data_IF_916764275259
#
_entry.id   IF_916764275259
#
_cell.length_a   1.000
_cell.length_b   1.000
_cell.length_c   1.000
_cell.angle_alpha   90.00
_cell.angle_beta   90.00
_cell.angle_gamma   90.00
#
_symmetry.space_group_name_H-M   'P 1'
#
loop_
_entity.id
_entity.type
_entity.pdbx_description
1 polymer ?
#
# COMPACT_ATOMS: atom_id res chain seq x y z
N UNK A 1 -14.48 16.18 -34.48
CA UNK A 1 -15.69 16.78 -33.58
C UNK A 1 -14.92 16.26 -32.18
N UNK A 2 -14.23 17.26 -31.40
CA UNK A 2 -13.56 17.36 -30.49
C UNK A 2 -13.95 16.57 -29.06
N UNK A 3 -13.76 15.52 -28.67
CA UNK A 3 -14.32 15.05 -27.41
C UNK A 3 -13.77 15.66 -26.44
N UNK A 4 -14.61 17.06 -25.96
CA UNK A 4 -13.93 17.54 -24.57
C UNK A 4 -14.04 16.53 -23.42
N UNK A 5 -13.12 15.87 -23.04
CA UNK A 5 -12.39 15.07 -22.23
C UNK A 5 -12.43 16.13 -21.27
N UNK A 6 -13.25 15.99 -19.76
CA UNK A 6 -13.29 17.02 -18.64
C UNK A 6 -12.01 16.69 -18.20
N UNK A 7 -10.73 17.19 -18.49
CA UNK A 7 -9.81 17.11 -18.06
C UNK A 7 -9.57 17.91 -17.00
N UNK A 8 -9.67 17.32 -15.79
CA UNK A 8 -9.12 18.15 -14.58
C UNK A 8 -8.35 18.05 -14.17
N UNK A 9 -8.03 19.35 -14.06
CA UNK A 9 -5.96 20.12 -13.82
C UNK A 9 -5.63 18.98 -13.08
N UNK A 10 -4.02 18.82 -13.21
CA UNK A 10 -3.31 18.20 -12.76
C UNK A 10 -3.04 18.34 -10.83
N UNK A 11 -3.85 17.39 -10.17
CA UNK A 11 -3.30 17.61 -8.68
C UNK A 11 -2.58 16.31 -7.96
N UNK A 12 -2.58 16.71 -6.76
CA UNK A 12 -2.12 15.86 -5.36
C UNK A 12 -2.93 15.59 -4.40
N UNK A 13 -3.53 14.44 -4.33
CA UNK A 13 -4.63 14.00 -3.01
C UNK A 13 -3.38 13.55 -1.99
N UNK A 14 -3.48 14.18 -1.07
CA UNK A 14 -2.86 13.61 0.54
C UNK A 14 -4.64 13.60 1.48
N UNK A 15 -4.61 12.01 1.30
CA UNK A 15 -5.53 10.90 2.35
C UNK A 15 -4.99 10.86 3.76
N UNK A 16 -5.81 11.22 4.54
CA UNK A 16 -5.24 11.03 6.13
C UNK A 16 -6.06 9.89 6.52
N UNK A 17 -6.09 8.60 6.95
CA UNK A 17 -7.30 7.88 7.91
C UNK A 17 -6.85 7.64 9.48
N UNK A 18 -7.28 6.07 10.20
CA UNK A 18 -7.13 5.32 10.82
C UNK A 18 -7.37 3.91 9.82
N UNK A 19 -6.43 2.93 10.19
CA UNK A 19 -6.44 1.98 9.60
C UNK A 19 -7.39 1.26 9.78
N UNK A 20 -8.27 1.15 10.47
CA UNK A 20 -9.68 0.33 11.07
C UNK A 20 -11.54 1.22 10.08
N UNK A 21 -10.80 2.42 9.73
CA UNK A 21 -11.88 2.99 8.49
C UNK A 21 -11.78 3.28 7.84
N UNK A 22 -10.35 2.14 7.13
CA UNK A 22 -10.52 1.80 5.48
C UNK A 22 -11.50 0.54 5.53
N UNK A 23 -12.23 0.71 4.57
CA UNK A 23 -13.41 -0.25 3.88
C UNK A 23 -12.46 -1.33 3.91
N UNK A 24 -12.58 -2.69 4.06
CA UNK A 24 -12.69 -4.12 2.86
C UNK A 24 -12.44 -5.08 4.01
N UNK A 25 -11.97 -6.29 3.66
CA UNK A 25 -10.98 -7.44 4.96
C UNK A 25 -9.77 -7.91 4.58
N UNK A 26 -9.16 -7.04 3.31
CA UNK A 26 -8.16 -7.44 3.39
C UNK A 26 -7.48 -6.27 2.34
N UNK A 27 -5.91 -6.18 2.60
CA UNK A 27 -5.26 -4.92 2.13
C UNK A 27 -5.44 -4.91 0.92
N UNK A 28 -5.63 -5.95 -0.44
CA UNK A 28 -6.34 -5.23 -1.70
C UNK A 28 -7.57 -5.00 -1.83
N UNK A 29 -7.95 -5.20 -1.30
CA UNK A 29 -10.23 -4.54 -1.24
C UNK A 29 -9.96 -3.13 -0.12
N UNK A 30 -9.28 -3.23 0.81
CA UNK A 30 -9.04 -1.68 1.47
C UNK A 30 -8.48 -0.83 0.84
N UNK A 31 -7.32 -0.74 -0.11
CA UNK A 31 -6.18 0.15 -0.87
C UNK A 31 -7.20 0.30 -2.20
N UNK A 32 -8.00 -0.60 -2.65
CA UNK A 32 -9.26 -0.38 -4.13
C UNK A 32 -10.69 0.24 -3.60
N UNK A 33 -11.18 -0.20 -2.71
CA UNK A 33 -12.37 0.97 -2.04
C UNK A 33 -11.80 1.84 -2.07
N UNK A 34 -10.83 2.52 -1.17
CA UNK A 34 -10.27 3.81 -0.87
C UNK A 34 -10.10 4.56 -1.88
N UNK A 35 -9.04 4.31 -2.59
CA UNK A 35 -9.22 4.84 -4.11
C UNK A 35 -10.53 5.45 -4.91
N UNK A 36 -11.19 4.25 -4.99
CA UNK A 36 -12.40 5.09 -5.49
C UNK A 36 -13.30 5.50 -5.26
N UNK A 37 -13.21 5.30 -3.40
CA UNK A 37 -14.26 6.03 -2.87
C UNK A 37 -13.65 7.86 -3.43
N UNK A 38 -12.67 7.48 -2.93
CA UNK A 38 -12.17 9.49 -3.43
C UNK A 38 -12.21 9.56 -4.74
N UNK A 39 -11.76 8.80 -5.73
CA UNK A 39 -11.83 9.24 -7.59
C UNK A 39 -13.59 9.87 -7.26
N UNK A 40 -14.43 8.89 -6.38
CA UNK A 40 -16.13 9.38 -6.59
C UNK A 40 -15.92 10.89 -5.89
N UNK A 41 -15.67 10.44 -5.34
CA UNK A 41 -15.61 11.74 -4.22
C UNK A 41 -15.63 13.08 -5.25
N UNK A 42 -14.09 13.09 -5.63
CA UNK A 42 -13.63 14.33 -6.21
C UNK A 42 -13.82 14.63 -7.83
N UNK A 43 -14.21 13.13 -8.43
CA UNK A 43 -14.58 13.34 -10.13
C UNK A 43 -15.77 12.69 -10.57
N UNK A 44 -16.47 12.26 -9.64
CA UNK A 44 -18.00 11.31 -10.15
C UNK A 44 -17.15 10.04 -10.88
N UNK A 45 -15.87 9.53 -10.46
CA UNK A 45 -15.56 8.01 -11.51
C UNK A 45 -14.77 7.10 -10.49
N UNK A 46 -14.81 5.95 -10.84
CA UNK A 46 -13.79 5.13 -10.29
C UNK A 46 -12.23 5.44 -10.49
N UNK A 47 -11.15 4.96 -9.53
CA UNK A 47 -9.70 4.82 -10.24
C UNK A 47 -9.39 4.50 -11.19
N UNK A 48 -8.63 5.23 -12.67
CA UNK A 48 -8.13 5.17 -13.82
C UNK A 48 -6.59 5.10 -13.85
N UNK A 49 -6.02 4.03 -14.03
CA UNK A 49 -4.86 3.75 -13.92
C UNK A 49 -3.98 4.41 -14.81
N UNK A 50 -4.72 4.86 -15.96
CA UNK A 50 -3.76 5.54 -17.02
C UNK A 50 -3.87 6.76 -16.53
N UNK A 51 -4.67 7.36 -16.09
CA UNK A 51 -4.37 9.13 -15.65
C UNK A 51 -4.34 9.01 -13.80
N UNK A 52 -4.98 8.24 -13.04
CA UNK A 52 -3.89 8.19 -11.74
C UNK A 52 -2.81 7.61 -11.37
N UNK A 53 -2.39 8.08 -9.79
CA UNK A 53 -1.54 6.98 -9.84
C UNK A 53 -1.56 7.22 -7.41
N UNK A 54 -1.38 5.95 -7.30
CA UNK A 54 -1.65 5.47 -6.17
C UNK A 54 -0.62 5.16 -4.86
N UNK A 55 -0.24 5.67 -3.98
CA UNK A 55 0.92 4.97 -2.90
C UNK A 55 0.20 5.30 -1.69
N UNK A 56 0.79 4.65 -0.91
CA UNK A 56 0.06 4.06 0.71
C UNK A 56 1.12 4.41 1.56
N UNK A 57 1.27 4.89 2.52
CA UNK A 57 2.30 4.87 3.94
C UNK A 57 1.53 4.74 5.11
N UNK A 58 2.05 3.59 5.84
CA UNK A 58 1.68 3.22 6.98
C UNK A 58 0.11 3.06 7.42
N UNK A 59 -0.04 1.89 6.20
CA UNK A 59 -1.32 1.00 5.76
C UNK A 59 -1.48 0.08 6.52
N UNK A 60 -0.55 -0.61 7.82
CA UNK A 60 -0.59 -1.73 8.43
C UNK A 60 -1.73 -1.78 8.87
N UNK A 61 -2.56 -2.07 8.19
CA UNK A 61 -4.12 -2.67 8.39
C UNK A 61 -4.15 -3.87 9.41
N UNK A 62 -3.09 -4.60 10.00
CA UNK A 62 -3.39 -5.57 11.05
C UNK A 62 -3.64 -5.45 12.40
N UNK A 63 -3.26 -3.60 12.27
CA UNK A 63 -3.63 -3.03 13.47
C UNK A 63 -4.45 -1.91 13.44
N UNK A 64 -4.96 -1.74 14.40
CA UNK A 64 -6.36 -1.21 14.67
C UNK A 64 -6.04 0.01 15.21
N UNK A 65 -6.88 1.25 14.83
CA UNK A 65 -6.15 2.44 15.47
C UNK A 65 -5.12 3.84 14.54
N UNK A 66 -4.24 2.69 13.93
CA UNK A 66 -3.68 3.46 13.52
C UNK A 66 -3.73 4.24 12.60
N UNK A 67 -2.83 5.28 12.53
CA UNK A 67 -2.59 6.07 11.22
C UNK A 67 -2.22 5.98 10.56
N UNK A 68 -2.53 5.74 8.90
CA UNK A 68 -2.03 6.19 7.41
C UNK A 68 -2.97 7.29 6.68
N UNK A 69 -1.70 6.76 5.83
CA UNK A 69 -1.75 8.13 4.66
C UNK A 69 -1.87 7.25 3.37
N UNK A 70 -2.39 7.88 2.20
CA UNK A 70 -2.62 7.58 0.81
C UNK A 70 -2.15 8.89 -0.10
N UNK A 71 -1.55 8.71 -1.06
CA UNK A 71 -1.30 9.50 -1.96
C UNK A 71 -1.99 9.06 -3.27
N UNK A 72 -2.71 10.10 -4.05
CA UNK A 72 -3.69 9.88 -5.18
C UNK A 72 -3.14 11.27 -6.23
N UNK A 73 -2.32 11.21 -6.72
CA UNK A 73 -1.71 12.15 -8.12
C UNK A 73 -2.85 11.87 -9.55
N UNK A 74 -3.37 12.45 -9.47
CA UNK A 74 -4.25 12.73 -11.04
C UNK A 74 -4.07 13.21 -12.14
N UNK A 75 -3.88 13.13 -13.58
CA UNK A 75 -3.11 14.26 -14.50
C UNK A 75 -1.46 13.78 -14.54
N UNK A 76 -1.35 14.69 -15.87
CA UNK A 76 0.11 15.15 -15.90
C UNK A 76 0.50 16.23 -16.14
N UNK A 77 1.66 16.34 -15.33
CA UNK A 77 2.50 17.91 -15.03
C UNK A 77 3.71 17.65 -15.86
N UNK A 78 3.94 18.47 -16.16
CA UNK A 78 5.68 18.88 -16.30
C UNK A 78 6.82 19.44 -15.08
N UNK A 79 5.50 19.91 -14.20
CA UNK A 79 6.69 20.42 -12.80
C UNK A 79 5.73 20.09 -11.61
N UNK A 80 6.77 19.67 -10.69
CA UNK A 80 6.12 19.39 -9.28
C UNK A 80 5.17 20.01 -8.21
N UNK A 81 4.90 21.41 -9.13
CA UNK A 81 4.27 22.49 -8.62
C UNK A 81 3.40 22.42 -8.58
N UNK A 82 2.27 20.78 -8.29
CA UNK A 82 0.63 20.93 -8.49
C UNK A 82 -0.60 21.23 -7.01
N UNK A 83 -0.99 21.75 -7.50
CA UNK A 83 -1.88 21.94 -6.06
C UNK A 83 -2.41 20.93 -5.24
N UNK A 84 -2.16 20.53 -3.98
CA UNK A 84 -2.07 19.45 -2.89
C UNK A 84 -3.02 19.92 -2.09
N UNK A 85 -4.12 19.04 -2.21
CA UNK A 85 -5.21 18.43 -0.85
C UNK A 85 -5.09 17.96 -0.12
N UNK A 86 -5.74 18.18 1.16
CA UNK A 86 -5.47 17.42 2.40
C UNK A 86 -6.92 16.65 2.47
N UNK A 87 -7.45 15.69 2.45
CA UNK A 87 -8.67 15.66 3.24
C UNK A 87 -7.93 14.44 4.17
N UNK A 88 -9.35 14.00 5.05
CA UNK A 88 -9.33 13.09 6.22
C UNK A 88 -10.50 12.59 6.20
N UNK A 89 -10.16 10.60 6.00
CA UNK A 89 -11.50 10.01 5.87
C UNK A 89 -11.69 9.98 7.71
N UNK A 90 -13.02 9.73 7.69
CA UNK A 90 -13.88 9.51 8.71
C UNK A 90 -14.43 8.05 9.46
N UNK A 91 -14.27 7.26 8.41
CA UNK A 91 -14.97 6.26 8.02
C UNK A 91 -16.23 6.62 7.01
N UNK A 92 -16.78 7.32 7.45
CA UNK A 92 -17.57 7.48 6.32
C UNK A 92 -17.87 8.38 5.35
N UNK A 93 -17.23 9.87 6.08
CA UNK A 93 -17.02 11.18 4.90
C UNK A 93 -15.30 11.50 4.97
N UNK A 94 -15.46 12.03 3.60
CA UNK A 94 -13.83 12.39 3.41
C UNK A 94 -14.30 14.48 3.63
N UNK A 95 -13.41 15.06 4.69
CA UNK A 95 -13.57 16.52 5.08
C UNK A 95 -12.05 16.91 5.24
N UNK A 96 -12.50 17.89 4.40
CA UNK A 96 -10.73 18.81 3.19
C UNK A 96 -10.72 19.57 4.54
N UNK A 97 -9.08 19.31 4.72
CA UNK A 97 -8.81 20.35 5.65
C UNK A 97 -8.09 21.22 5.26
N UNK A 98 -8.07 21.91 5.52
CA UNK A 98 -7.74 23.96 5.39
C UNK A 98 -6.05 24.46 5.48
N UNK A 99 -5.73 23.68 6.94
CA UNK A 99 -4.40 23.79 7.51
C UNK A 99 -3.31 23.43 6.52
N UNK A 100 -2.27 24.06 6.46
CA UNK A 100 -0.76 23.88 5.57
C UNK A 100 -0.85 21.94 6.32
N UNK A 101 -0.25 20.85 4.97
CA UNK A 101 0.10 20.05 5.41
C UNK A 101 1.40 20.26 6.49
N UNK A 102 1.72 18.94 7.61
CA UNK A 102 2.43 18.88 8.49
C UNK A 102 3.53 19.23 7.80
N UNK A 103 4.92 19.28 8.72
CA UNK A 103 6.34 19.37 7.60
C UNK A 103 6.90 18.00 7.40
N UNK A 104 6.44 17.00 8.09
CA UNK A 104 7.02 15.85 8.26
C UNK A 104 6.28 15.11 6.90
N UNK A 105 5.11 15.47 6.54
CA UNK A 105 4.12 15.06 5.05
C UNK A 105 5.25 15.90 4.08
N UNK A 106 4.91 17.16 4.21
CA UNK A 106 5.73 17.48 3.06
C UNK A 106 7.07 17.17 2.50
N UNK A 107 8.21 17.21 3.86
CA UNK A 107 9.12 16.33 3.65
C UNK A 107 9.35 14.87 3.07
N UNK A 108 8.13 14.22 3.05
CA UNK A 108 7.83 13.27 2.51
C UNK A 108 7.25 13.14 1.39
N UNK A 109 6.73 13.74 1.11
CA UNK A 109 5.97 14.40 -0.73
C UNK A 109 7.09 14.68 -1.46
N UNK A 110 8.40 15.07 -1.26
CA UNK A 110 9.49 15.01 -1.95
C UNK A 110 10.35 13.88 -2.41
N UNK A 111 9.69 12.93 -1.24
CA UNK A 111 10.54 11.31 -2.12
C UNK A 111 9.55 10.80 -3.06
N UNK A 112 8.70 11.53 -3.32
CA UNK A 112 7.13 10.95 -4.41
C UNK A 112 7.47 12.08 -5.02
N UNK A 113 8.26 12.32 -6.41
CA UNK A 113 7.46 13.41 -7.29
C UNK A 113 6.50 13.15 -7.77
N UNK A 114 5.64 13.88 -8.31
CA UNK A 114 4.55 14.04 -8.92
C UNK A 114 5.04 13.81 -11.10
N UNK A 115 6.19 14.78 -11.36
CA UNK A 115 6.58 14.09 -12.52
C UNK A 115 6.82 12.76 -12.72
N UNK A 116 6.29 11.88 -13.46
CA UNK A 116 6.31 10.76 -14.15
C UNK A 116 7.86 10.64 -14.27
N UNK A 117 8.63 9.83 -13.75
CA UNK A 117 10.07 9.35 -14.43
C UNK A 117 9.81 8.52 -15.30
N UNK A 118 10.80 8.80 -16.46
CA UNK A 118 10.41 8.43 -17.76
C UNK A 118 11.39 6.80 -17.39
N UNK A 119 10.43 5.87 -17.73
CA UNK A 119 10.41 4.31 -17.27
C UNK A 119 11.57 3.92 -18.82
N UNK A 120 12.87 4.33 -18.01
CA UNK A 120 14.08 3.81 -18.77
C UNK A 120 13.38 1.78 -18.98
N UNK A 121 13.44 1.69 -20.53
CA UNK A 121 13.53 0.30 -20.40
C UNK A 121 14.18 -0.64 -19.60
N UNK A 122 13.85 -1.01 -18.67
CA UNK A 122 13.96 -2.24 -17.56
C UNK A 122 15.05 -3.10 -18.23
N UNK A 123 16.29 -3.23 -18.13
CA UNK A 123 16.72 -4.02 -18.92
C UNK A 123 16.49 -5.27 -17.34
N UNK A 124 15.80 -6.30 -17.88
CA UNK A 124 15.09 -6.96 -16.80
C UNK A 124 16.16 -7.77 -16.40
N UNK A 125 17.16 -7.53 -15.44
CA UNK A 125 17.78 -8.06 -14.82
C UNK A 125 17.23 -9.14 -13.95
N UNK A 126 17.54 -10.44 -14.80
CA UNK A 126 16.91 -11.88 -13.52
C UNK A 126 17.55 -11.31 -12.36
N UNK A 127 16.58 -10.63 -11.89
CA UNK A 127 17.14 -10.73 -10.52
C UNK A 127 17.01 -11.81 -9.02
N UNK A 128 18.49 -12.15 -8.98
CA UNK A 128 18.45 -13.39 -8.18
C UNK A 128 17.32 -13.30 -7.00
N UNK A 129 16.69 -14.59 -6.40
CA UNK A 129 15.74 -15.02 -5.88
C UNK A 129 15.83 -13.94 -4.43
N UNK A 130 15.07 -12.97 -3.92
CA UNK A 130 15.20 -12.52 -2.29
C UNK A 130 16.33 -13.42 -1.56
N UNK A 131 17.18 -12.87 -0.68
CA UNK A 131 17.48 -13.75 0.46
C UNK A 131 16.99 -14.17 1.60
N UNK A 132 16.95 -14.63 2.66
CA UNK A 132 16.04 -14.94 3.25
C UNK A 132 15.98 -13.89 4.22
N UNK A 133 16.49 -13.18 4.19
CA UNK A 133 16.43 -11.82 5.37
C UNK A 133 15.46 -11.07 4.94
N UNK A 134 15.46 -10.50 3.74
CA UNK A 134 14.72 -9.94 2.52
C UNK A 134 13.17 -10.52 2.32
N UNK A 135 13.10 -11.71 2.38
CA UNK A 135 11.37 -12.40 2.35
C UNK A 135 10.89 -12.36 3.23
N UNK A 136 11.77 -12.52 4.79
CA UNK A 136 11.35 -12.19 6.21
C UNK A 136 10.55 -11.54 6.29
N UNK A 137 11.64 -9.90 5.85
CA UNK A 137 11.21 -8.64 6.21
C UNK A 137 9.72 -8.72 4.96
N UNK A 138 9.73 -9.00 3.99
CA UNK A 138 8.25 -8.79 3.30
C UNK A 138 7.16 -9.77 3.74
N UNK A 139 7.45 -10.98 4.21
CA UNK A 139 6.31 -11.72 5.39
C UNK A 139 5.78 -11.13 6.63
N UNK A 140 6.86 -10.11 7.42
CA UNK A 140 6.43 -9.50 8.37
C UNK A 140 5.52 -8.29 7.73
N UNK A 141 6.14 -7.66 6.48
CA UNK A 141 5.46 -6.32 6.14
C UNK A 141 3.68 -6.66 5.75
N UNK A 142 3.76 -8.11 4.74
CA UNK A 142 2.20 -8.47 4.65
C UNK A 142 1.44 -9.37 5.62
N UNK A 143 1.91 -9.57 6.53
CA UNK A 143 1.31 -9.77 8.16
C UNK A 143 0.57 -8.35 8.42
N UNK A 144 1.69 -7.30 9.04
CA UNK A 144 1.22 -6.00 9.09
C UNK A 144 0.20 -5.48 8.41
N UNK A 145 0.12 -5.84 7.27
CA UNK A 145 -0.73 -4.82 5.92
C UNK A 145 -1.83 -5.54 6.08
N UNK A 146 -1.78 -7.02 6.22
CA UNK A 146 -3.34 -7.74 6.25
C UNK A 146 -3.35 -8.25 4.96
N UNK A 147 -2.29 -8.67 4.25
CA UNK A 147 -1.95 -9.22 2.85
C UNK A 147 -2.07 -10.71 3.08
N UNK A 148 -2.79 -11.11 1.79
CA UNK A 148 -2.41 -12.95 1.47
C UNK A 148 -0.86 -12.83 1.48
N UNK A 149 -0.90 -14.24 2.04
CA UNK A 149 1.11 -14.58 1.91
C UNK A 149 0.87 -15.96 0.74
N UNK A 150 1.57 -16.12 0.03
CA UNK A 150 1.37 -16.66 -0.81
C UNK A 150 1.86 -18.21 -0.38
N UNK A 151 1.80 -19.47 -0.53
CA UNK A 151 2.43 -20.68 -0.11
C UNK A 151 4.04 -20.51 -0.66
N UNK A 152 4.14 -20.28 -1.44
CA UNK A 152 6.04 -20.10 -2.22
C UNK A 152 6.71 -19.36 -1.21
N UNK A 153 6.27 -18.04 -0.72
CA UNK A 153 7.11 -17.09 0.38
C UNK A 153 7.11 -17.89 1.63
N UNK A 154 5.98 -18.36 2.11
CA UNK A 154 6.17 -19.69 3.08
C UNK A 154 7.05 -20.60 3.04
N UNK A 155 7.96 -20.91 2.12
CA UNK A 155 9.26 -21.92 1.88
C UNK A 155 10.20 -21.87 2.77
N UNK A 156 10.20 -20.62 3.15
CA UNK A 156 11.31 -20.03 4.36
C UNK A 156 10.83 -20.68 5.92
N UNK A 157 9.65 -20.67 6.06
CA UNK A 157 9.31 -21.28 7.11
C UNK A 157 9.53 -22.42 7.70
N UNK A 158 9.84 -23.53 6.58
CA UNK A 158 10.10 -24.93 6.36
C UNK A 158 11.63 -24.90 7.62
N UNK A 159 12.42 -23.88 8.12
CA UNK A 159 13.37 -23.80 8.60
C UNK A 159 12.65 -23.51 10.25
N UNK A 160 12.92 -24.65 10.99
CA UNK A 160 12.72 -23.54 12.33
C UNK A 160 13.05 -22.91 13.39
N UNK A 161 14.24 -22.48 12.88
CA UNK A 161 14.86 -21.17 13.38
C UNK A 161 14.48 -19.56 12.83
N UNK A 162 13.88 -20.11 11.45
CA UNK A 162 13.44 -18.85 10.71
C UNK A 162 12.07 -18.79 11.04
N UNK A 163 11.24 -19.34 11.98
CA UNK A 163 9.98 -19.78 11.99
C UNK A 163 9.53 -18.54 13.39
N UNK A 164 11.30 -19.24 14.30
CA UNK A 164 11.33 -18.71 15.36
C UNK A 164 11.50 -17.02 15.94
N UNK A 165 12.83 -16.42 14.49
CA UNK A 165 12.79 -15.71 14.45
C UNK A 165 11.98 -14.10 13.97
N UNK A 166 10.97 -14.85 12.81
CA UNK A 166 9.56 -14.18 12.61
C UNK A 166 8.92 -13.47 13.72
N UNK A 167 8.58 -14.95 14.73
CA UNK A 167 8.01 -14.68 15.61
C UNK A 167 7.98 -13.74 17.07
N UNK A 168 9.40 -13.70 16.97
CA UNK A 168 10.06 -12.73 18.06
C UNK A 168 10.12 -11.22 17.39
N UNK A 169 9.90 -11.26 16.06
CA UNK A 169 9.87 -10.09 15.15
C UNK A 169 8.33 -9.32 14.68
N UNK A 170 7.13 -9.95 15.48
CA UNK A 170 5.84 -9.70 15.11
C UNK A 170 5.06 -9.80 16.20
N UNK A 171 3.75 -9.34 16.48
CA UNK A 171 2.75 -9.39 17.03
C UNK A 171 2.74 -10.40 17.26
N UNK A 172 2.48 -11.24 18.94
CA UNK A 172 2.00 -12.59 19.31
C UNK A 172 0.51 -12.73 18.57
N UNK A 173 -0.25 -11.84 17.95
CA UNK A 173 -1.36 -12.11 17.45
C UNK A 173 -1.31 -12.78 16.09
N UNK A 174 -0.51 -13.05 15.13
CA UNK A 174 0.38 -13.69 14.15
C UNK A 174 0.73 -14.84 14.77
N UNK A 175 1.41 -15.04 15.55
CA UNK A 175 1.77 -16.79 15.70
C UNK A 175 0.87 -17.46 15.31
N UNK A 176 -0.71 -17.37 15.36
CA UNK A 176 -1.22 -18.88 14.90
C UNK A 176 -1.03 -19.18 13.50
N UNK A 177 -1.34 -17.96 12.97
CA UNK A 177 -1.46 -17.82 11.24
C UNK A 177 -0.13 -18.17 11.07
N UNK A 178 1.35 -17.72 11.74
CA UNK A 178 2.58 -18.31 11.47
C UNK A 178 2.77 -20.18 11.52
N UNK A 179 1.83 -21.00 12.69
CA UNK A 179 2.46 -22.24 12.70
C UNK A 179 1.44 -22.94 12.26
N UNK A 180 0.17 -22.30 11.49
CA UNK A 180 -0.67 -22.91 10.18
C UNK A 180 0.30 -22.94 9.17
N UNK A 181 1.04 -21.98 8.69
CA UNK A 181 1.66 -21.98 7.68
C UNK A 181 3.41 -22.44 7.26
N UNK A 182 3.72 -22.86 8.77
CA UNK A 182 4.90 -23.76 8.96
C UNK A 182 4.81 -25.47 8.90
N UNK A 183 3.51 -25.44 9.74
CA UNK A 183 2.66 -27.70 9.51
C UNK A 183 2.51 -27.32 8.09
N UNK A 184 2.17 -26.67 7.43
CA UNK A 184 1.47 -26.54 5.68
C UNK A 184 3.11 -26.75 4.78
N UNK A 185 4.25 -26.47 5.35
CA UNK A 185 5.47 -26.52 4.42
C UNK A 185 6.14 -28.20 5.20
N UNK A 186 5.96 -28.26 6.18
CA UNK A 186 6.69 -29.44 6.52
C UNK A 186 5.82 -30.66 6.22
N UNK A 187 4.58 -30.89 6.19
CA UNK A 187 3.64 -31.45 5.26
C UNK A 187 3.80 -31.84 4.19
N UNK A 188 4.42 -30.75 2.98
CA UNK A 188 5.20 -30.88 1.71
C UNK A 188 6.56 -31.71 1.61
N UNK A 189 7.13 -31.77 2.75
CA UNK A 189 8.42 -32.18 2.83
C UNK A 189 8.63 -33.91 2.50
N UNK A 190 7.29 -34.17 3.24
CA UNK A 190 6.69 -35.64 3.71
C UNK A 190 6.03 -36.60 2.96
N UNK A 191 6.24 -36.22 1.57
CA UNK A 191 5.69 -36.75 0.36
C UNK A 191 6.72 -36.63 -0.93
N UNK A 192 8.31 -36.37 -0.67
CA UNK A 192 9.49 -36.72 -1.44
C UNK A 192 10.24 -37.64 -1.11
#
# INVERSE_FOLDING_TARGET
MTSDENSTAPQRIVLQTKTHQVPGGDYQERCRNMKNLLCQHLWNRDFDYEHDRWQEYGAAFAYEGRRCYFLLDHGQSSSNDVPVLWYKWTGTSFNLIKDPLPAQMRAKLERYPFIRPKREPSQAKKSSPPDVATRRQMIRYKLRSNMKIAPVELELLGNPDQVALLKAEVDPKFWDQIDHFAQRCNARVSFE
#
